data_IF_052598770124
#
_entry.id   IF_052598770124
#
_cell.length_a   1.000
_cell.length_b   1.000
_cell.length_c   1.000
_cell.angle_alpha   90.00
_cell.angle_beta   90.00
_cell.angle_gamma   90.00
#
_symmetry.space_group_name_H-M   'P 1'
#
loop_
_entity.id
_entity.type
_entity.pdbx_description
1 polymer ?
#
# COMPACT_ATOMS: atom_id res chain seq x y z
N UNK A 1 14.08 11.34 -37.76
CA UNK A 1 13.40 11.65 -36.90
C UNK A 1 12.46 10.56 -35.85
N UNK A 2 13.07 10.24 -34.65
CA UNK A 2 12.64 9.52 -33.96
C UNK A 2 11.63 9.95 -32.79
N UNK A 3 10.09 9.35 -33.15
CA UNK A 3 9.15 10.25 -32.69
C UNK A 3 9.24 9.95 -30.96
N UNK A 4 9.48 10.74 -30.25
CA UNK A 4 9.44 10.49 -28.79
C UNK A 4 8.72 10.62 -28.26
N UNK A 5 7.57 9.16 -27.72
CA UNK A 5 6.82 8.62 -27.21
C UNK A 5 6.60 9.60 -25.96
N UNK A 6 5.28 10.83 -25.68
CA UNK A 6 5.59 11.24 -24.48
C UNK A 6 4.81 9.71 -23.20
N UNK A 7 5.01 9.66 -22.42
CA UNK A 7 4.95 8.23 -21.59
C UNK A 7 3.19 8.72 -20.88
N UNK A 8 2.30 8.04 -21.37
CA UNK A 8 0.75 8.37 -21.15
C UNK A 8 0.69 7.73 -19.72
N UNK A 9 0.77 9.10 -18.78
CA UNK A 9 0.30 9.07 -17.37
C UNK A 9 -1.18 7.86 -16.95
N UNK A 10 -0.31 7.18 -15.88
CA UNK A 10 -1.49 5.80 -15.50
C UNK A 10 -2.35 6.30 -15.34
N UNK A 11 -3.19 6.68 -15.90
CA UNK A 11 -4.79 6.60 -15.35
C UNK A 11 -5.42 5.87 -14.47
N UNK A 12 -4.90 4.46 -14.72
CA UNK A 12 -5.56 3.31 -14.08
C UNK A 12 -4.82 3.77 -12.50
N UNK A 13 -3.33 3.31 -12.54
CA UNK A 13 -2.93 3.69 -11.17
C UNK A 13 -3.95 4.72 -10.30
N UNK A 14 -3.99 6.24 -10.75
CA UNK A 14 -5.12 7.13 -10.66
C UNK A 14 -6.40 6.95 -10.28
N UNK A 15 -6.70 5.95 -11.09
CA UNK A 15 -8.41 5.93 -10.95
C UNK A 15 -8.47 5.12 -9.64
N UNK A 16 -7.30 3.92 -9.76
CA UNK A 16 -7.29 2.58 -8.56
C UNK A 16 -7.45 3.44 -7.34
N UNK A 17 -5.70 4.42 -7.34
CA UNK A 17 -6.07 4.72 -5.55
C UNK A 17 -7.43 6.41 -5.04
N UNK A 18 -8.16 6.80 -6.23
CA UNK A 18 -9.21 7.64 -5.97
C UNK A 18 -10.14 7.04 -5.59
N UNK A 19 -10.38 5.32 -6.60
CA UNK A 19 -11.61 4.93 -6.13
C UNK A 19 -11.05 3.95 -4.45
N UNK A 20 -10.24 3.95 -3.96
CA UNK A 20 -9.82 3.40 -2.76
C UNK A 20 -10.14 4.66 -1.60
N UNK A 21 -9.93 5.85 -2.40
CA UNK A 21 -10.09 6.88 -1.14
C UNK A 21 -11.41 6.97 -1.21
N UNK A 22 -12.09 7.06 -2.54
CA UNK A 22 -13.70 7.00 -2.46
C UNK A 22 -14.37 5.98 -1.76
N UNK A 23 -13.44 4.96 -1.54
CA UNK A 23 -14.15 3.75 -0.19
C UNK A 23 -13.70 3.77 1.16
N UNK A 24 -13.60 4.78 1.89
CA UNK A 24 -12.86 5.23 3.06
C UNK A 24 -11.14 5.07 3.20
N UNK A 25 -10.25 4.50 2.29
CA UNK A 25 -9.11 4.40 2.82
C UNK A 25 -8.19 5.61 2.06
N UNK A 26 -8.69 6.34 3.03
CA UNK A 26 -8.01 8.65 3.03
C UNK A 26 -6.92 8.38 3.56
N UNK A 27 -5.88 7.54 4.35
CA UNK A 27 -4.24 7.67 4.76
C UNK A 27 -3.88 7.21 3.42
N UNK A 28 -2.03 7.69 3.31
CA UNK A 28 -1.60 6.92 2.67
C UNK A 28 0.23 6.51 3.68
N UNK A 29 -0.32 5.44 3.20
CA UNK A 29 1.13 4.73 3.91
C UNK A 29 2.70 4.15 3.26
N UNK A 30 3.73 4.23 4.12
CA UNK A 30 4.73 3.86 3.95
C UNK A 30 5.45 3.03 4.54
N UNK A 31 6.43 1.99 4.07
CA UNK A 31 7.04 1.18 4.59
C UNK A 31 8.45 2.15 5.40
N UNK A 32 8.64 1.75 6.33
CA UNK A 32 10.13 2.04 6.89
C UNK A 32 11.12 1.34 6.83
N UNK A 33 12.44 1.22 7.15
CA UNK A 33 13.72 0.30 7.14
C UNK A 33 13.29 -0.95 7.86
N UNK A 34 12.22 -1.12 8.73
CA UNK A 34 12.00 -1.89 9.75
C UNK A 34 11.05 -3.00 9.49
N UNK A 35 10.52 -2.53 8.24
CA UNK A 35 9.18 -2.94 8.06
C UNK A 35 7.97 -2.79 8.33
N UNK A 36 8.33 -1.74 9.57
CA UNK A 36 7.06 -0.96 10.38
C UNK A 36 6.34 -0.46 9.07
N UNK A 37 5.39 0.20 9.34
CA UNK A 37 3.89 1.15 8.62
C UNK A 37 4.33 2.23 9.27
N UNK A 38 4.04 3.24 8.05
CA UNK A 38 4.14 4.57 8.47
C UNK A 38 3.32 5.55 8.05
N UNK A 39 1.91 5.85 8.81
CA UNK A 39 1.46 7.02 8.27
C UNK A 39 1.53 8.31 7.51
N UNK A 40 1.63 8.73 6.56
CA UNK A 40 2.14 10.50 5.78
C UNK A 40 1.35 11.23 7.11
N UNK A 41 0.10 11.03 6.75
CA UNK A 41 -0.49 11.84 7.47
C UNK A 41 -0.49 11.95 8.78
N UNK A 42 -0.05 11.30 9.75
CA UNK A 42 -0.18 11.49 11.16
C UNK A 42 1.26 11.16 11.75
N UNK A 43 2.82 10.81 10.75
CA UNK A 43 3.72 10.12 11.16
C UNK A 43 3.87 9.26 12.17
N UNK A 44 2.77 8.59 12.60
CA UNK A 44 3.24 7.45 13.59
C UNK A 44 2.86 6.31 12.77
N UNK A 45 4.09 5.54 13.28
CA UNK A 45 4.29 4.02 13.31
C UNK A 45 3.78 3.08 13.46
N UNK A 46 3.38 1.79 13.04
CA UNK A 46 2.74 1.43 13.46
C UNK A 46 3.12 -0.23 12.88
N UNK A 47 3.20 -1.12 14.08
CA UNK A 47 3.86 -2.10 13.65
C UNK A 47 2.92 -3.57 13.19
N UNK A 48 3.24 -3.90 12.18
CA UNK A 48 2.76 -4.58 11.03
C UNK A 48 1.76 -5.43 11.59
N UNK A 49 1.85 -6.19 12.83
CA UNK A 49 1.32 -7.20 13.29
C UNK A 49 -0.37 -6.07 14.12
N UNK A 50 -0.34 -5.13 14.22
CA UNK A 50 -1.37 -4.29 14.99
C UNK A 50 -2.00 -3.77 12.92
N UNK A 51 -2.21 -4.37 12.48
CA UNK A 51 -2.59 -3.48 10.74
C UNK A 51 -2.95 -4.71 10.48
N UNK A 52 -3.85 -4.72 9.28
CA UNK A 52 -4.52 -5.78 8.06
C UNK A 52 -4.08 -4.67 6.60
N UNK A 53 -3.38 -5.62 6.25
CA UNK A 53 -2.46 -5.67 4.87
C UNK A 53 -3.03 -6.55 3.67
N UNK A 54 -3.60 -5.88 2.94
CA UNK A 54 -4.24 -7.16 1.71
C UNK A 54 -3.78 -6.29 0.90
N UNK A 55 -3.55 -6.94 -0.45
CA UNK A 55 -2.97 -6.25 -1.75
C UNK A 55 -4.54 -6.71 -2.81
N UNK A 56 -4.67 -5.32 -3.35
CA UNK A 56 -6.07 -5.45 -3.94
C UNK A 56 -6.21 -5.15 -5.74
N UNK A 57 -4.56 -4.80 -5.83
CA UNK A 57 -4.43 -4.86 -7.07
C UNK A 57 -3.21 -4.83 -7.81
N UNK A 58 -2.31 -5.02 -9.27
CA UNK A 58 -1.60 -4.73 -9.51
C UNK A 58 -1.38 -4.14 -10.74
N UNK A 59 -0.87 -2.91 -10.99
CA UNK A 59 -1.16 -2.14 -12.12
C UNK A 59 0.69 -1.57 -12.36
N UNK A 60 0.61 -2.27 -13.63
CA UNK A 60 1.88 -1.75 -14.67
C UNK A 60 2.06 -0.35 -15.09
N UNK A 61 3.09 0.32 -14.43
CA UNK A 61 3.42 1.70 -14.20
C UNK A 61 4.24 1.80 -15.82
N UNK A 62 3.73 2.69 -16.69
CA UNK A 62 4.35 2.85 -17.75
C UNK A 62 5.73 3.86 -17.62
N UNK A 63 5.18 5.26 -16.44
CA UNK A 63 6.10 6.10 -16.41
C UNK A 63 7.41 5.63 -15.68
N UNK A 64 7.50 4.90 -14.44
CA UNK A 64 8.56 3.76 -13.83
C UNK A 64 8.92 2.46 -14.73
N UNK A 65 8.23 1.99 -15.64
CA UNK A 65 8.48 0.82 -16.37
C UNK A 65 8.52 -0.03 -15.15
N UNK A 66 7.63 -0.17 -14.61
CA UNK A 66 7.40 -0.86 -13.33
C UNK A 66 5.98 -1.33 -12.72
N UNK A 67 5.97 -2.85 -12.32
CA UNK A 67 4.87 -2.93 -11.70
C UNK A 67 4.39 -2.03 -10.50
N UNK A 68 3.60 -2.02 -10.10
CA UNK A 68 3.03 -1.47 -8.80
C UNK A 68 1.97 -1.93 -7.81
N UNK A 69 2.38 -2.43 -7.12
CA UNK A 69 1.59 -3.21 -6.14
C UNK A 69 0.58 -2.22 -5.03
N UNK A 70 -0.93 -2.40 -4.93
CA UNK A 70 -1.61 -1.50 -4.47
C UNK A 70 -2.16 -2.49 -3.22
N UNK A 71 -1.95 -2.25 -1.78
CA UNK A 71 -2.50 -2.83 -1.04
C UNK A 71 -3.45 -1.81 0.01
N UNK A 72 -4.23 -1.93 0.60
CA UNK A 72 -5.14 -1.55 1.30
C UNK A 72 -4.73 -1.92 2.86
N UNK A 73 -4.39 -0.96 3.96
CA UNK A 73 -3.90 -1.07 5.30
C UNK A 73 -4.81 -0.44 6.23
N UNK A 74 -5.95 -1.44 7.09
CA UNK A 74 -6.24 -0.75 8.59
C UNK A 74 -5.67 -1.38 9.33
N UNK A 75 -5.50 -0.65 10.55
CA UNK A 75 -5.22 -0.23 11.63
C UNK A 75 -5.93 -0.80 12.88
N UNK A 76 -5.64 -1.31 13.95
CA UNK A 76 -5.89 -1.15 15.14
C UNK A 76 -6.96 -0.32 15.77
N UNK A 77 -6.52 1.14 15.53
CA UNK A 77 -6.78 2.23 15.46
C UNK A 77 -7.75 2.85 14.74
N UNK A 78 -8.41 2.18 13.71
CA UNK A 78 -9.51 2.62 12.84
C UNK A 78 -8.74 3.04 11.85
N UNK A 79 -7.67 3.79 11.41
CA UNK A 79 -7.14 4.49 10.20
C UNK A 79 -7.00 3.20 8.94
N UNK A 80 -7.66 4.18 8.28
CA UNK A 80 -7.56 3.36 6.92
C UNK A 80 -7.02 4.04 5.77
N UNK A 81 -6.21 3.41 4.82
CA UNK A 81 -4.94 4.29 4.11
C UNK A 81 -4.93 3.19 2.62
N UNK A 82 -3.70 3.74 1.92
CA UNK A 82 -3.32 2.78 0.81
C UNK A 82 -1.42 2.99 0.95
N UNK A 83 -0.93 1.42 0.25
CA UNK A 83 0.44 1.50 0.50
C UNK A 83 0.54 0.65 -1.01
N UNK A 84 1.56 1.61 -1.33
CA UNK A 84 1.98 1.21 -2.49
C UNK A 84 3.49 1.25 -2.84
N UNK A 85 3.69 -0.21 -3.83
CA UNK A 85 4.95 -0.84 -3.30
C UNK A 85 5.60 -1.46 -4.60
N UNK A 86 6.56 -1.69 -4.88
CA UNK A 86 7.70 -2.14 -6.22
C UNK A 86 7.18 -4.23 -6.14
N UNK A 87 6.84 -4.03 -4.97
CA UNK A 87 6.81 -5.67 -4.66
C UNK A 87 5.67 -5.93 -3.67
N UNK A 88 5.29 -7.34 -3.62
CA UNK A 88 4.05 -7.67 -3.01
C UNK A 88 4.47 -8.19 -1.70
N UNK A 89 3.43 -7.20 -0.45
CA UNK A 89 3.85 -7.40 1.07
C UNK A 89 2.65 -8.36 1.51
N UNK A 90 3.60 -9.53 1.90
CA UNK A 90 3.11 -10.16 2.98
C UNK A 90 3.26 -10.44 4.23
N UNK A 91 1.69 -9.72 4.94
CA UNK A 91 2.04 -9.38 6.61
C UNK A 91 2.50 -10.94 7.04
N UNK A 92 3.38 -11.15 7.55
CA UNK A 92 3.90 -12.28 8.78
C UNK A 92 2.71 -12.82 9.35
N UNK A 93 1.96 -13.43 9.56
CA UNK A 93 0.75 -13.95 10.36
C UNK A 93 1.30 -14.37 11.66
N UNK A 94 1.86 -13.98 12.69
CA UNK A 94 2.48 -14.71 13.67
C UNK A 94 1.27 -15.42 14.37
N UNK A 95 1.74 -16.65 14.07
CA UNK A 95 1.11 -17.49 14.93
C UNK A 95 1.21 -17.43 16.42
N UNK A 96 -0.18 -16.72 17.15
CA UNK A 96 -0.22 -16.75 18.49
C UNK A 96 -0.51 -18.63 18.95
N UNK A 97 0.99 -18.47 19.27
CA UNK A 97 0.85 -19.72 20.49
C UNK A 97 0.47 -19.61 21.55
N UNK A 98 -1.16 -19.76 22.05
CA UNK A 98 -1.91 -19.72 23.00
C UNK A 98 -0.46 -20.66 23.99
N UNK A 99 -0.46 -19.37 24.90
CA UNK A 99 0.48 -20.16 25.94
C UNK A 99 -0.95 -20.71 27.32
N UNK A 100 -1.41 -21.75 26.31
CA UNK A 100 -2.19 -22.64 27.57
C UNK A 100 -1.27 -23.24 29.05
N UNK A 101 -0.74 -22.44 30.11
CA UNK A 101 -0.56 -22.72 31.00
C UNK A 101 -0.93 -22.24 32.83
#
# INVERSE_FOLDING_TARGET
MTKTLKPKINSLLTKRVTQLHQAGYTSDFALTKGKNLRSLQTEIETKPFATTIKLVDQIYDRLFLQYKYVHTVETDNGEKGILLLPAIFFQLVARQRAVAV
#
